data_IF_509692406789
#
_entry.id   IF_509692406789
#
_cell.length_a   1.000
_cell.length_b   1.000
_cell.length_c   1.000
_cell.angle_alpha   90.00
_cell.angle_beta   90.00
_cell.angle_gamma   90.00
#
_symmetry.space_group_name_H-M   'P 1'
#
loop_
_entity.id
_entity.type
_entity.pdbx_description
1 polymer ?
#
# COMPACT_ATOMS: atom_id res chain seq x y z
N UNK A 1 1.54 0.32 -9.81
CA UNK A 1 2.13 -0.67 -10.72
C UNK A 1 0.74 -1.50 -10.93
N UNK A 2 0.71 -2.48 -12.41
CA UNK A 2 -0.27 -2.55 -13.04
C UNK A 2 -0.49 -4.47 -12.05
N UNK A 3 -0.03 -5.10 -11.54
CA UNK A 3 -0.05 -6.01 -10.69
C UNK A 3 -0.16 -5.88 -9.60
N UNK A 4 -0.38 -4.47 -9.05
CA UNK A 4 -0.52 -4.38 -7.02
C UNK A 4 -1.88 -2.93 -7.24
N UNK A 5 -2.72 -3.25 -6.34
CA UNK A 5 -3.76 -2.65 -5.92
C UNK A 5 -3.06 -1.34 -5.22
N UNK A 6 -3.00 -0.52 -5.73
CA UNK A 6 -2.40 0.88 -5.00
C UNK A 6 -3.35 1.40 -3.71
N UNK A 7 -4.33 1.50 -3.74
CA UNK A 7 -5.26 1.57 -2.66
C UNK A 7 -5.58 0.57 -1.65
N UNK A 8 -5.09 -0.86 -1.60
CA UNK A 8 -4.98 -1.97 -0.90
C UNK A 8 -3.41 -1.85 -0.07
N UNK A 9 -2.27 -1.34 -0.67
CA UNK A 9 -1.05 -0.42 0.00
C UNK A 9 -1.15 0.69 0.68
N UNK A 10 -1.88 1.52 0.25
CA UNK A 10 -2.22 2.82 0.81
C UNK A 10 -3.07 2.14 2.27
N UNK A 11 -3.85 1.82 2.19
CA UNK A 11 -5.08 1.31 3.66
C UNK A 11 -4.09 0.67 4.73
N UNK A 12 -3.13 -0.26 4.12
CA UNK A 12 -1.96 -0.80 4.93
C UNK A 12 -1.00 0.07 6.02
N UNK A 13 -0.62 0.94 4.51
CA UNK A 13 0.06 2.45 5.18
C UNK A 13 -0.26 3.32 6.41
N UNK A 14 -1.82 3.72 6.05
CA UNK A 14 -2.49 4.72 7.09
C UNK A 14 -2.35 3.65 8.41
N UNK A 15 -2.54 2.26 8.49
CA UNK A 15 -2.91 1.82 9.90
C UNK A 15 -1.17 1.72 10.40
N UNK A 16 -0.51 2.27 9.85
CA UNK A 16 0.89 2.24 10.18
C UNK A 16 1.38 4.41 10.39
N UNK A 17 0.78 5.06 10.30
CA UNK A 17 0.81 6.40 11.03
C UNK A 17 1.84 7.23 10.02
N UNK A 18 1.75 6.34 8.65
CA UNK A 18 3.02 6.74 7.29
C UNK A 18 2.10 7.67 6.91
N UNK A 19 2.54 8.85 6.18
CA UNK A 19 1.95 10.13 5.88
C UNK A 19 2.38 10.04 4.26
N UNK A 20 1.82 8.65 3.66
CA UNK A 20 1.98 8.47 2.10
C UNK A 20 0.42 9.07 1.77
N UNK A 21 0.12 10.03 0.90
CA UNK A 21 -1.06 10.34 0.05
C UNK A 21 -1.49 9.09 -1.03
N UNK A 22 -2.45 9.24 -1.81
CA UNK A 22 -2.70 8.70 -2.80
C UNK A 22 -3.69 9.59 -4.07
N UNK A 23 -3.16 9.29 -5.44
CA UNK A 23 -3.86 9.79 -6.28
C UNK A 23 -4.97 8.81 -7.12
N UNK A 24 -5.91 9.40 -7.27
CA UNK A 24 -7.16 8.78 -8.13
C UNK A 24 -6.95 8.66 -9.42
N UNK A 25 -6.50 9.19 -10.50
CA UNK A 25 -6.38 9.60 -11.95
C UNK A 25 -5.26 9.96 -11.90
N UNK A 26 -3.75 9.18 -12.61
CA UNK A 26 -3.91 7.32 -12.37
C UNK A 26 -4.22 7.07 -10.82
N UNK A 27 -4.53 5.66 -10.44
CA UNK A 27 -4.35 5.43 -8.77
C UNK A 27 -2.71 5.36 -8.83
N UNK A 28 -2.33 5.79 -7.80
CA UNK A 28 -0.44 6.14 -7.34
C UNK A 28 -0.69 6.10 -5.74
N UNK A 29 0.48 5.81 -5.75
CA UNK A 29 1.06 6.61 -4.41
C UNK A 29 2.03 7.86 -4.04
N UNK A 30 1.68 8.78 -3.50
CA UNK A 30 3.03 9.74 -3.48
C UNK A 30 3.14 9.88 -2.35
N UNK A 31 5.18 10.38 -1.80
CA UNK A 31 4.93 10.76 -0.65
C UNK A 31 5.99 11.96 -0.87
N UNK A 32 5.76 13.01 -0.22
CA UNK A 32 6.44 14.36 -0.35
C UNK A 32 7.68 14.47 0.58
N UNK A 33 8.53 13.97 0.24
CA UNK A 33 10.21 14.55 1.19
C UNK A 33 9.88 15.65 1.99
N UNK A 34 10.75 15.27 2.66
CA UNK A 34 11.18 16.33 3.71
C UNK A 34 12.40 15.59 4.67
N UNK A 35 13.57 16.55 4.99
CA UNK A 35 14.85 16.74 5.69
C UNK A 35 13.90 15.53 7.13
N UNK A 36 12.93 15.78 7.68
CA UNK A 36 12.99 14.37 8.63
C UNK A 36 12.81 12.83 8.07
N UNK A 37 12.61 13.27 7.01
CA UNK A 37 12.65 11.76 6.13
C UNK A 37 13.87 10.99 6.19
N UNK A 38 14.69 11.71 6.06
CA UNK A 38 16.05 10.65 6.70
C UNK A 38 16.04 10.01 7.90
N UNK A 39 15.43 10.34 8.66
CA UNK A 39 15.67 9.74 10.30
C UNK A 39 14.61 8.74 10.12
N UNK A 40 13.57 8.62 8.83
CA UNK A 40 12.91 6.91 9.04
C UNK A 40 13.03 6.19 7.66
N UNK A 41 13.46 6.56 6.87
CA UNK A 41 13.75 5.98 5.34
C UNK A 41 13.78 4.45 5.71
N UNK A 42 14.90 4.03 6.19
CA UNK A 42 14.84 2.63 6.51
C UNK A 42 13.70 2.13 6.58
N UNK A 43 12.86 2.84 8.11
CA UNK A 43 11.50 1.90 8.42
C UNK A 43 10.64 1.91 7.80
N UNK A 44 10.42 3.45 6.61
CA UNK A 44 9.49 3.43 5.62
C UNK A 44 9.46 2.81 4.75
N UNK A 45 10.83 2.68 3.76
CA UNK A 45 10.98 1.50 3.13
C UNK A 45 11.11 -0.14 3.66
N UNK A 46 11.11 -0.95 5.00
CA UNK A 46 10.56 -1.89 5.59
C UNK A 46 9.23 -1.92 5.44
N UNK A 47 8.56 -0.87 5.87
CA UNK A 47 7.26 -1.06 5.88
C UNK A 47 6.31 -1.14 4.71
N UNK A 48 6.76 -0.12 3.54
CA UNK A 48 5.80 -0.43 2.01
C UNK A 48 6.53 -2.09 1.57
N UNK A 49 7.63 -2.46 1.87
CA UNK A 49 8.13 -3.56 1.64
C UNK A 49 6.89 -4.85 2.04
N UNK A 50 6.54 -4.84 3.21
CA UNK A 50 5.95 -5.54 4.03
C UNK A 50 4.87 -5.44 3.41
N UNK A 51 4.09 -4.21 3.32
CA UNK A 51 2.92 -3.74 2.43
C UNK A 51 2.21 -4.59 1.10
N UNK A 52 3.46 -4.35 0.22
CA UNK A 52 3.46 -4.80 -0.98
C UNK A 52 3.35 -6.24 -1.09
N UNK A 53 4.15 -6.89 -0.50
CA UNK A 53 4.61 -8.22 0.11
C UNK A 53 2.95 -9.02 0.33
N UNK A 54 2.17 -7.91 1.03
CA UNK A 54 0.92 -8.84 2.10
C UNK A 54 -0.42 -8.51 1.04
N UNK A 55 0.45 -7.58 0.41
CA UNK A 55 -1.29 -7.36 -0.90
C UNK A 55 -1.08 -8.13 -2.39
N UNK A 56 0.41 -8.82 -2.45
CA UNK A 56 0.67 -9.75 -3.74
C UNK A 56 0.37 -11.28 -2.89
N UNK A 57 0.50 -11.34 -1.84
CA UNK A 57 0.22 -12.48 -1.00
C UNK A 57 -1.70 -12.37 -1.13
N UNK A 58 -2.48 -11.70 -0.89
CA UNK A 58 -3.57 -11.98 -1.16
C UNK A 58 -4.39 -11.84 -2.06
N UNK A 59 -3.59 -11.09 -3.16
CA UNK A 59 -4.03 -11.20 -4.49
C UNK A 59 -3.70 -12.66 -5.31
N UNK A 60 -2.68 -13.30 -4.36
CA UNK A 60 -2.37 -15.06 -4.95
C UNK A 60 -3.81 -15.83 -3.96
N UNK A 61 -3.59 -15.23 -2.59
CA UNK A 61 -5.33 -16.23 -1.86
C UNK A 61 -6.34 -15.64 -2.50
N UNK A 62 -6.89 -14.64 -3.44
CA UNK A 62 -8.16 -14.30 -3.84
C UNK A 62 -8.62 -15.58 -4.89
N UNK A 63 -8.60 -16.77 -4.43
CA UNK A 63 -9.23 -17.41 -5.26
C UNK A 63 -10.98 -17.29 -5.19
N UNK A 64 -11.51 -16.90 -5.47
CA UNK A 64 -13.47 -16.99 -6.10
C UNK A 64 -13.72 -17.23 -4.59
N UNK A 65 -14.42 -16.07 -3.42
CA UNK A 65 -15.41 -16.14 -2.91
C UNK A 65 -16.61 -15.67 -3.39
N UNK A 66 -17.34 -16.86 -3.96
CA UNK A 66 -18.60 -16.15 -4.49
C UNK A 66 -19.30 -16.09 -3.49
N UNK A 67 -19.56 -14.25 -3.52
CA UNK A 67 -20.50 -13.05 -2.95
C UNK A 67 -21.74 -13.09 -3.48
N UNK A 68 -22.34 -14.04 -2.75
CA UNK A 68 -23.87 -14.36 -2.79
C UNK A 68 -24.70 -13.15 -2.03
N UNK A 69 -25.35 -11.97 -2.65
CA UNK A 69 -25.91 -11.04 -1.86
C UNK A 69 -27.40 -11.58 -1.23
N UNK A 70 -27.39 -11.31 -0.06
CA UNK A 70 -28.78 -11.98 0.61
C UNK A 70 -29.73 -10.65 0.28
#
# INVERSE_FOLDING_TARGET
HPDHNEFAIYAKNLRRDRLTSATKEPPSLHLMLSPKHADVVDDYLADLRESVEAVAAQAGAAKKADVRYS
#
